data_IF_652824892507
#
_entry.id   IF_652824892507
#
_cell.length_a   1.000
_cell.length_b   1.000
_cell.length_c   1.000
_cell.angle_alpha   90.00
_cell.angle_beta   90.00
_cell.angle_gamma   90.00
#
_symmetry.space_group_name_H-M   'P 1'
#
loop_
_entity.id
_entity.type
_entity.pdbx_description
1 polymer ?
#
# COMPACT_ATOMS: atom_id res chain seq x y z
N UNK A 1 4.92 -19.13 20.86
CA UNK A 1 4.17 -17.84 21.65
C UNK A 1 4.54 -16.70 21.37
N UNK A 2 5.64 -16.07 21.60
CA UNK A 2 6.41 -15.07 20.79
C UNK A 2 6.41 -14.92 19.61
N UNK A 3 6.24 -15.49 18.51
CA UNK A 3 5.93 -15.02 17.17
C UNK A 3 4.61 -14.34 16.64
N UNK A 4 3.22 -15.34 17.47
CA UNK A 4 2.24 -14.84 16.92
C UNK A 4 2.04 -13.62 17.78
N UNK A 5 2.59 -13.12 19.10
CA UNK A 5 2.36 -11.49 19.29
C UNK A 5 3.25 -10.64 18.36
N UNK A 6 4.62 -11.15 18.25
CA UNK A 6 4.78 -10.21 17.11
C UNK A 6 4.06 -10.05 16.06
N UNK A 7 3.40 -11.27 15.06
CA UNK A 7 2.66 -10.64 14.28
C UNK A 7 1.45 -9.80 14.30
N UNK A 8 1.13 -9.96 15.41
CA UNK A 8 -0.08 -9.40 15.80
C UNK A 8 -0.01 -7.70 16.44
N UNK A 9 1.69 -7.60 16.68
CA UNK A 9 2.02 -6.36 16.89
C UNK A 9 2.26 -5.76 15.82
N UNK A 10 2.87 -6.42 14.93
CA UNK A 10 3.41 -6.42 13.44
C UNK A 10 1.26 -5.62 12.69
N UNK A 11 0.47 -6.33 12.73
CA UNK A 11 -0.57 -5.90 11.98
C UNK A 11 -1.26 -5.08 12.82
N UNK A 12 -0.81 -4.58 13.92
CA UNK A 12 -1.31 -3.29 14.83
C UNK A 12 -0.91 -2.50 14.63
N UNK A 13 0.79 -2.23 14.14
CA UNK A 13 1.52 -1.24 13.72
C UNK A 13 0.70 -0.69 12.42
N UNK A 14 0.60 -1.73 11.56
CA UNK A 14 0.12 -1.90 10.43
C UNK A 14 -1.46 -0.62 10.12
N UNK A 15 -2.00 -1.14 11.25
CA UNK A 15 -3.97 -0.95 11.19
C UNK A 15 -3.44 0.93 11.95
N UNK A 16 -2.31 0.93 12.69
CA UNK A 16 -2.11 2.46 13.29
C UNK A 16 -1.62 3.30 12.10
N UNK A 17 -0.38 2.62 11.42
CA UNK A 17 0.17 3.43 10.54
C UNK A 17 -0.90 3.81 9.69
N UNK A 18 -2.17 2.54 8.98
CA UNK A 18 -2.95 3.29 7.67
C UNK A 18 -3.63 4.59 8.92
N UNK A 19 -4.31 4.45 9.99
CA UNK A 19 -5.68 5.33 10.73
C UNK A 19 -4.23 6.38 11.29
N UNK A 20 -3.43 6.31 11.44
CA UNK A 20 -2.36 7.72 11.84
C UNK A 20 -2.50 8.60 10.34
N UNK A 21 -2.13 7.83 9.57
CA UNK A 21 -2.16 8.96 8.10
C UNK A 21 -3.10 9.26 7.18
N UNK A 22 -4.45 8.12 7.49
CA UNK A 22 -5.94 8.96 7.23
C UNK A 22 -6.20 10.49 8.30
N UNK A 23 -5.77 10.04 9.72
CA UNK A 23 -6.16 11.09 10.17
C UNK A 23 -5.10 12.24 10.51
N UNK A 24 -3.84 12.36 9.73
CA UNK A 24 -3.31 13.59 9.35
C UNK A 24 -3.42 14.26 7.97
N UNK A 25 -4.66 13.90 7.20
CA UNK A 25 -5.37 14.04 6.04
C UNK A 25 -6.50 14.57 6.60
N UNK A 26 -6.74 15.85 7.48
CA UNK A 26 -7.91 16.69 7.46
C UNK A 26 -8.68 16.97 6.53
N UNK A 27 -9.99 17.26 6.58
CA UNK A 27 -11.43 17.84 5.77
C UNK A 27 -10.35 18.93 4.42
N UNK A 28 -9.53 20.17 5.43
CA UNK A 28 -8.91 20.72 4.10
C UNK A 28 -8.34 20.64 3.33
N UNK A 29 -6.79 19.97 3.63
CA UNK A 29 -6.01 18.88 3.02
C UNK A 29 -6.45 18.08 1.95
N UNK A 30 -7.93 17.33 1.95
CA UNK A 30 -8.73 16.89 1.01
C UNK A 30 -9.25 17.57 -0.24
N UNK A 31 -9.55 18.79 0.64
CA UNK A 31 -9.95 19.44 -0.34
C UNK A 31 -9.01 20.84 -1.38
N UNK A 32 -8.10 20.68 -0.66
CA UNK A 32 -7.20 21.35 -1.35
C UNK A 32 -6.39 21.00 -2.15
N UNK A 33 -6.44 18.81 -1.93
CA UNK A 33 -5.61 18.33 -3.11
C UNK A 33 -6.78 17.77 -4.41
N UNK A 34 -8.27 18.09 -3.58
CA UNK A 34 -9.35 18.23 -5.04
C UNK A 34 -8.98 19.40 -5.88
N UNK A 35 -8.62 20.37 -5.11
CA UNK A 35 -8.69 21.74 -6.02
C UNK A 35 -7.35 21.76 -7.02
N UNK A 36 -6.05 21.06 -6.33
CA UNK A 36 -4.72 21.28 -6.87
C UNK A 36 -5.03 19.85 -8.45
N UNK A 37 -5.68 19.06 -7.79
CA UNK A 37 -6.05 18.26 -9.13
C UNK A 37 -6.82 18.76 -10.17
N UNK A 38 -7.63 19.37 -9.82
CA UNK A 38 -8.84 19.88 -10.69
C UNK A 38 -8.31 21.15 -11.60
N UNK A 39 -6.65 21.65 -11.10
CA UNK A 39 -6.33 22.75 -11.59
C UNK A 39 -5.11 21.51 -12.85
N UNK A 40 -4.19 20.39 -12.10
CA UNK A 40 -3.49 19.70 -12.82
C UNK A 40 -4.17 18.91 -13.57
N UNK A 41 -5.48 19.03 -14.00
CA UNK A 41 -5.71 18.15 -15.20
C UNK A 41 -6.09 19.17 -16.33
N UNK A 42 -5.88 20.31 -16.56
CA UNK A 42 -5.63 21.08 -17.91
C UNK A 42 -4.44 20.41 -18.43
N UNK A 43 -3.36 19.62 -18.43
CA UNK A 43 -2.72 18.92 -19.16
C UNK A 43 -2.37 17.12 -19.24
N UNK A 44 -2.05 16.45 -19.81
CA UNK A 44 -2.30 14.95 -19.80
C UNK A 44 -0.99 14.46 -18.81
N UNK A 45 0.09 15.33 -18.77
CA UNK A 45 1.56 15.13 -17.82
C UNK A 45 1.48 15.21 -16.51
N UNK A 46 0.37 16.60 -16.77
CA UNK A 46 0.24 17.62 -14.75
C UNK A 46 -1.37 15.91 -14.16
N UNK A 47 -2.01 15.72 -15.35
CA UNK A 47 -2.97 14.85 -14.41
C UNK A 47 -2.78 13.14 -13.83
N UNK A 48 -1.39 12.88 -14.62
CA UNK A 48 -0.86 11.56 -14.46
C UNK A 48 -0.42 12.16 -13.35
N UNK A 49 0.74 13.31 -13.13
CA UNK A 49 1.82 13.43 -11.71
C UNK A 49 0.57 13.57 -10.67
N UNK A 50 -0.93 14.06 -10.53
CA UNK A 50 -1.84 14.56 -9.74
C UNK A 50 -2.87 13.45 -9.52
N UNK A 51 -2.69 12.34 -10.25
CA UNK A 51 -3.22 11.13 -10.06
C UNK A 51 -2.18 10.13 -8.77
N UNK A 52 -1.09 10.01 -9.10
CA UNK A 52 0.09 9.49 -8.41
C UNK A 52 0.07 10.13 -7.32
N UNK A 53 0.02 11.54 -7.33
CA UNK A 53 -0.03 12.25 -6.31
C UNK A 53 -1.03 12.07 -5.13
N UNK A 54 -2.62 12.03 -5.81
CA UNK A 54 -3.32 12.09 -4.99
C UNK A 54 -3.58 10.68 -4.46
N UNK A 55 -2.79 9.03 -5.23
CA UNK A 55 -2.87 8.03 -4.74
C UNK A 55 -1.87 7.38 -3.65
N UNK A 56 -1.04 8.27 -3.79
CA UNK A 56 0.20 8.25 -2.92
C UNK A 56 -0.41 9.20 -1.71
N UNK A 57 -1.21 9.97 -1.61
CA UNK A 57 -1.31 10.86 -0.41
C UNK A 57 -2.89 10.15 0.11
N UNK A 58 -3.57 9.52 -0.58
CA UNK A 58 -4.89 8.84 -0.39
C UNK A 58 -4.89 7.43 0.28
N UNK A 59 -3.30 6.78 0.10
CA UNK A 59 -3.52 5.39 -0.10
C UNK A 59 -4.63 4.28 -0.80
N UNK A 60 -5.81 4.70 -1.36
CA UNK A 60 -6.76 4.06 -2.06
C UNK A 60 -6.69 4.29 -3.43
N UNK A 61 -6.44 3.39 -4.13
CA UNK A 61 -6.77 3.84 -5.73
C UNK A 61 -7.92 4.18 -5.80
N UNK A 62 -9.20 3.04 -5.69
CA UNK A 62 -10.10 3.09 -5.59
C UNK A 62 -11.12 4.83 -5.39
N UNK A 63 -10.51 5.35 -4.17
CA UNK A 63 -10.75 6.78 -3.76
C UNK A 63 -10.78 7.72 -4.75
N UNK A 64 -9.39 7.46 -5.56
CA UNK A 64 -8.90 8.63 -6.58
C UNK A 64 -9.88 8.08 -8.00
N UNK A 65 -10.00 7.37 -8.04
CA UNK A 65 -10.91 6.82 -9.51
C UNK A 65 -12.36 7.48 -9.02
N UNK A 66 -13.14 6.95 -7.90
CA UNK A 66 -14.17 7.30 -7.94
C UNK A 66 -14.22 9.15 -7.66
N UNK A 67 -13.12 9.39 -7.37
CA UNK A 67 -12.64 11.10 -7.24
C UNK A 67 -12.90 11.78 -8.59
N UNK A 68 -12.27 11.15 -9.63
CA UNK A 68 -12.21 10.87 -10.97
C UNK A 68 -13.19 11.38 -11.92
N UNK A 69 -13.75 9.81 -11.64
CA UNK A 69 -15.69 10.37 -11.56
C UNK A 69 -16.44 11.75 -11.46
N UNK A 70 -16.77 11.21 -10.31
CA UNK A 70 -17.14 12.85 -9.52
C UNK A 70 -17.07 14.17 -10.05
N UNK A 71 -15.62 14.55 -10.45
CA UNK A 71 -14.81 15.69 -11.44
C UNK A 71 -15.74 15.56 -13.09
N UNK A 72 -15.73 14.95 -13.51
CA UNK A 72 -16.32 14.22 -14.94
C UNK A 72 -17.62 14.57 -14.52
N UNK A 73 -18.71 14.21 -13.55
CA UNK A 73 -19.72 14.40 -13.70
C UNK A 73 -20.11 15.97 -13.35
N UNK A 74 -19.53 16.53 -12.38
CA UNK A 74 -19.81 18.12 -11.86
C UNK A 74 -18.91 18.75 -13.32
N UNK A 75 -18.41 18.21 -14.41
CA UNK A 75 -18.08 18.65 -15.44
C UNK A 75 -16.66 19.78 -15.09
N UNK A 76 -15.97 19.65 -14.03
CA UNK A 76 -14.97 20.16 -13.19
C UNK A 76 -13.74 19.93 -14.65
N UNK A 77 -13.64 18.63 -15.35
CA UNK A 77 -12.48 18.00 -16.03
C UNK A 77 -13.05 17.18 -17.18
N UNK A 78 -12.38 16.70 -18.52
CA UNK A 78 -12.77 15.97 -19.15
C UNK A 78 -12.87 14.58 -18.89
N UNK A 79 -13.28 13.95 -19.66
CA UNK A 79 -13.13 11.91 -19.60
C UNK A 79 -11.64 11.92 -19.93
N UNK A 80 -11.15 12.26 -21.06
CA UNK A 80 -9.89 12.46 -20.95
C UNK A 80 -8.54 12.55 -20.09
N UNK A 81 -9.13 13.86 -20.03
CA UNK A 81 -8.17 14.49 -18.41
C UNK A 81 -8.17 13.36 -17.21
N UNK A 82 -9.61 12.73 -16.82
CA UNK A 82 -9.79 11.94 -15.99
C UNK A 82 -9.22 10.74 -16.66
N UNK A 83 -8.93 9.59 -17.69
CA UNK A 83 -8.27 8.82 -17.61
C UNK A 83 -6.82 9.07 -17.66
N UNK A 84 -6.26 10.06 -17.86
CA UNK A 84 -4.98 10.40 -17.34
C UNK A 84 -4.82 10.41 -15.92
N UNK A 85 -5.92 10.85 -15.18
CA UNK A 85 -5.92 10.92 -13.62
C UNK A 85 -5.31 9.42 -13.15
N UNK A 86 -6.49 8.43 -13.62
CA UNK A 86 -6.71 7.19 -13.35
C UNK A 86 -5.01 6.56 -14.18
N UNK A 87 -4.41 7.09 -15.01
CA UNK A 87 -3.20 5.89 -15.51
C UNK A 87 -1.99 6.82 -14.03
N UNK A 88 -2.36 8.05 -13.76
CA UNK A 88 -1.41 8.68 -12.41
C UNK A 88 -1.60 7.77 -11.14
N UNK A 89 -2.79 7.10 -10.81
CA UNK A 89 -3.49 6.82 -9.60
C UNK A 89 -2.42 5.43 -10.19
N UNK A 90 -2.97 4.29 -11.07
CA UNK A 90 -2.54 2.89 -10.90
C UNK A 90 -1.14 2.92 -10.53
N UNK A 91 -0.33 3.95 -11.51
CA UNK A 91 1.47 3.44 -11.57
C UNK A 91 1.62 4.26 -9.82
N UNK A 92 0.70 5.26 -9.29
CA UNK A 92 1.20 5.40 -8.10
C UNK A 92 0.77 4.23 -7.09
N UNK A 93 0.19 3.10 -7.14
CA UNK A 93 -0.15 1.69 -6.68
C UNK A 93 0.73 0.92 -6.98
N UNK A 94 1.73 0.95 -7.86
CA UNK A 94 2.95 0.39 -8.39
C UNK A 94 4.24 0.55 -7.58
N UNK A 95 4.48 2.04 -7.51
CA UNK A 95 5.19 2.91 -6.69
C UNK A 95 5.31 2.00 -5.24
N UNK A 96 3.54 2.21 -4.49
CA UNK A 96 3.44 1.34 -3.28
C UNK A 96 4.33 -0.15 -3.37
N UNK A 97 4.05 -0.92 -4.02
CA UNK A 97 4.74 -2.07 -4.27
C UNK A 97 6.31 -2.11 -4.08
N UNK A 98 6.86 -1.56 -5.14
CA UNK A 98 8.44 -1.33 -5.33
C UNK A 98 8.53 -0.58 -3.28
N UNK A 99 7.95 0.44 -3.14
CA UNK A 99 8.52 0.83 -1.55
C UNK A 99 8.96 -0.30 -0.84
N UNK A 100 7.81 -1.47 -0.39
CA UNK A 100 7.80 -2.72 0.15
C UNK A 100 9.10 -3.19 -0.10
N UNK A 101 9.29 -3.53 -1.18
CA UNK A 101 10.26 -4.73 -1.78
C UNK A 101 12.00 -4.32 -1.93
N UNK A 102 11.66 -2.72 -1.81
CA UNK A 102 12.81 -1.95 -0.89
C UNK A 102 13.67 -2.80 0.35
N UNK A 103 14.92 -3.15 0.29
CA UNK A 103 15.37 -3.34 1.70
C UNK A 103 15.89 -2.23 2.53
N UNK A 104 14.54 -1.62 3.10
CA UNK A 104 14.52 -0.30 3.32
C UNK A 104 14.08 -0.88 5.13
N UNK A 105 14.52 -2.38 5.02
CA UNK A 105 14.25 -2.90 7.07
C UNK A 105 14.87 -1.54 7.93
N UNK A 106 15.44 -1.18 7.86
CA UNK A 106 15.85 0.20 8.64
C UNK A 106 15.44 1.66 8.57
N UNK A 107 14.41 1.48 7.20
CA UNK A 107 13.62 2.70 7.32
C UNK A 107 12.96 2.76 8.36
N UNK A 108 11.81 1.88 8.32
CA UNK A 108 10.92 1.70 8.94
C UNK A 108 10.84 2.44 10.47
N UNK A 109 12.08 1.92 11.02
CA UNK A 109 12.10 1.93 12.23
C UNK A 109 12.95 3.32 12.56
N UNK A 110 13.96 3.75 11.97
CA UNK A 110 14.60 4.63 11.46
C UNK A 110 13.37 5.98 11.62
N UNK A 111 12.33 6.33 10.92
CA UNK A 111 11.29 6.74 10.17
C UNK A 111 10.14 7.13 11.52
N UNK A 112 10.20 5.63 12.36
CA UNK A 112 9.32 5.72 13.38
C UNK A 112 10.50 6.87 14.63
N UNK A 113 11.95 6.35 14.83
CA UNK A 113 12.48 6.80 15.36
C UNK A 113 12.92 8.21 15.30
N UNK A 114 12.71 8.96 14.49
CA UNK A 114 13.09 10.18 14.41
C UNK A 114 11.70 11.18 14.24
N UNK A 115 10.39 10.55 13.30
CA UNK A 115 9.64 11.25 13.06
C UNK A 115 9.19 11.21 14.76
N UNK A 116 9.06 10.52 15.39
CA UNK A 116 8.53 10.60 17.20
C UNK A 116 9.08 11.46 17.93
N UNK A 117 10.62 10.67 17.88
CA UNK A 117 11.43 12.07 18.70
C UNK A 117 11.27 13.95 17.96
N UNK A 118 11.26 14.05 16.70
CA UNK A 118 10.70 15.13 16.52
C UNK A 118 9.52 16.01 16.78
N UNK A 119 8.70 15.04 16.36
CA UNK A 119 7.26 15.29 16.97
C UNK A 119 7.30 15.80 18.51
N UNK A 120 8.02 15.92 19.15
CA UNK A 120 8.05 16.11 20.68
C UNK A 120 8.54 17.89 20.91
N UNK A 121 9.45 17.79 19.90
CA UNK A 121 9.68 19.28 19.98
C UNK A 121 9.04 20.48 18.77
N UNK A 122 8.57 19.87 17.77
CA UNK A 122 8.12 20.57 16.67
C UNK A 122 6.65 21.14 17.15
N UNK A 123 6.34 22.28 17.91
CA UNK A 123 5.21 22.66 17.97
C UNK A 123 4.20 23.50 16.50
N UNK A 124 5.16 23.84 15.74
CA UNK A 124 4.32 24.49 14.50
C UNK A 124 3.40 23.26 13.80
N UNK A 125 2.27 23.87 13.74
CA UNK A 125 1.15 22.90 13.30
C UNK A 125 1.24 22.21 11.59
N UNK A 126 2.14 23.29 11.00
CA UNK A 126 2.63 22.59 9.44
C UNK A 126 3.27 21.23 9.47
N UNK A 127 4.47 22.32 10.09
CA UNK A 127 5.71 20.73 10.07
C UNK A 127 5.30 19.98 10.84
N UNK A 128 4.59 19.82 11.94
CA UNK A 128 3.67 18.88 12.56
C UNK A 128 2.97 17.64 11.96
N UNK A 129 2.39 18.24 11.30
CA UNK A 129 1.56 17.46 10.04
C UNK A 129 2.31 16.77 9.28
N UNK A 130 3.65 17.18 8.52
CA UNK A 130 4.80 16.35 8.09
C UNK A 130 5.49 14.99 8.95
N UNK A 131 5.59 15.65 10.29
CA UNK A 131 6.38 14.40 10.96
C UNK A 131 4.98 13.22 11.35
N UNK A 132 3.47 13.22 11.03
CA UNK A 132 2.39 12.92 11.85
C UNK A 132 2.60 11.70 10.46
N UNK A 133 2.52 12.10 9.27
CA UNK A 133 2.53 11.34 7.70
C UNK A 133 3.62 10.82 8.10
N UNK A 134 4.91 10.92 7.81
CA UNK A 134 6.14 9.98 8.39
C UNK A 134 6.18 9.04 9.25
N UNK A 135 5.75 9.21 10.50
CA UNK A 135 5.86 8.91 11.40
C UNK A 135 4.68 7.48 10.85
N UNK A 136 3.52 7.73 10.27
CA UNK A 136 2.49 6.69 9.93
C UNK A 136 2.97 5.90 8.58
N UNK A 137 4.00 6.50 7.89
CA UNK A 137 4.38 5.62 7.12
C UNK A 137 5.30 4.52 7.74
N UNK A 138 6.51 5.21 8.54
CA UNK A 138 7.27 4.65 9.71
C UNK A 138 6.54 3.09 10.20
N UNK A 139 5.34 3.46 10.94
CA UNK A 139 4.74 2.46 11.78
C UNK A 139 3.93 1.46 10.46
N UNK A 140 3.51 1.72 9.14
CA UNK A 140 3.30 1.00 8.12
C UNK A 140 4.48 0.09 7.91
N UNK A 141 5.27 0.45 7.62
CA UNK A 141 6.97 -0.23 6.95
C UNK A 141 7.34 -1.05 8.41
N UNK A 142 7.37 -0.60 9.77
CA UNK A 142 7.57 -0.98 10.55
C UNK A 142 6.65 -2.31 10.99
N UNK A 143 5.49 -2.17 10.35
CA UNK A 143 4.30 -3.22 10.73
C UNK A 143 4.98 -4.66 10.10
N UNK A 144 4.98 -3.79 8.64
CA UNK A 144 5.26 -4.94 7.29
C UNK A 144 6.36 -5.53 7.97
N UNK A 145 7.77 -4.93 8.23
CA UNK A 145 8.94 -5.88 8.85
C UNK A 145 8.70 -6.99 9.68
N UNK A 146 7.74 -6.36 10.89
CA UNK A 146 7.65 -7.68 11.92
C UNK A 146 6.93 -8.67 10.99
N UNK A 147 5.83 -8.40 10.19
CA UNK A 147 4.95 -9.07 9.92
C UNK A 147 5.52 -10.16 8.86
N UNK A 148 6.90 -10.00 7.98
CA UNK A 148 7.78 -10.79 7.26
C UNK A 148 8.57 -11.41 8.02
N UNK A 149 8.87 -10.74 9.01
CA UNK A 149 9.76 -11.51 9.77
C UNK A 149 9.05 -12.67 10.65
N UNK A 150 7.89 -12.83 10.95
CA UNK A 150 7.10 -13.74 11.37
C UNK A 150 6.23 -15.05 10.62
N UNK A 151 6.85 -14.72 9.16
CA UNK A 151 6.05 -15.72 7.96
C UNK A 151 6.89 -16.44 8.15
N UNK A 152 8.70 -16.61 8.15
CA UNK A 152 9.57 -17.77 8.17
C UNK A 152 9.03 -19.12 9.04
N UNK A 153 8.69 -18.97 10.28
CA UNK A 153 8.00 -19.82 11.05
C UNK A 153 6.89 -20.20 10.59
N UNK A 154 5.73 -19.78 10.12
CA UNK A 154 4.52 -19.90 10.10
C UNK A 154 4.29 -20.83 8.81
N UNK A 155 5.46 -20.76 7.49
CA UNK A 155 6.00 -21.42 6.21
C UNK A 155 6.35 -22.79 7.04
N UNK A 156 6.65 -23.13 8.06
CA UNK A 156 7.16 -24.30 8.59
C UNK A 156 6.06 -24.81 8.91
N UNK A 157 4.79 -24.74 8.90
CA UNK A 157 3.66 -25.33 9.41
C UNK A 157 3.08 -26.23 8.34
N UNK A 158 3.31 -27.96 8.27
CA UNK A 158 2.90 -28.78 7.53
C UNK A 158 1.63 -28.48 6.20
N UNK A 159 0.26 -27.78 6.64
CA UNK A 159 -0.74 -27.41 6.39
C UNK A 159 -0.54 -26.42 5.21
N UNK A 160 0.12 -25.53 5.69
CA UNK A 160 0.66 -24.50 4.91
C UNK A 160 1.57 -24.56 3.91
N UNK A 161 2.57 -25.49 3.96
CA UNK A 161 3.95 -25.87 3.30
C UNK A 161 3.30 -27.06 2.37
N UNK A 162 2.36 -27.71 2.73
CA UNK A 162 1.63 -28.34 1.51
C UNK A 162 0.74 -27.55 0.86
N UNK A 163 0.02 -26.62 1.52
CA UNK A 163 -1.17 -25.77 0.28
C UNK A 163 0.03 -24.89 -0.82
N UNK A 164 1.29 -24.60 -0.06
CA UNK A 164 2.15 -23.50 -0.25
C UNK A 164 2.57 -24.32 -2.16
N UNK A 165 3.19 -25.72 -2.00
CA UNK A 165 3.61 -26.49 -2.47
C UNK A 165 3.13 -27.10 -3.52
N UNK A 166 1.77 -26.91 -3.47
CA UNK A 166 0.83 -27.70 -4.65
C UNK A 166 0.07 -26.28 -5.54
N UNK A 167 0.98 -25.27 -5.41
CA UNK A 167 1.27 -23.79 -6.39
C UNK A 167 2.62 -24.21 -6.99
N UNK A 168 1.81 -24.84 -7.96
CA UNK A 168 3.18 -24.74 -9.47
C UNK A 168 2.71 -24.87 -10.83
N UNK A 169 3.51 -23.70 -11.21
CA UNK A 169 2.99 -22.99 -12.45
C UNK A 169 3.75 -23.52 -13.77
N UNK A 170 3.79 -24.75 -13.63
CA UNK A 170 4.28 -26.09 -14.72
C UNK A 170 3.12 -26.43 -15.77
N UNK A 171 2.46 -25.99 -15.33
CA UNK A 171 1.07 -26.42 -16.41
C UNK A 171 -0.31 -25.26 -16.34
N UNK A 172 -0.64 -25.13 -17.77
CA UNK A 172 -2.43 -24.15 -17.74
C UNK A 172 -2.78 -24.72 -16.49
N UNK A 173 -3.31 -25.67 -15.91
CA UNK A 173 -4.61 -25.99 -14.85
C UNK A 173 -3.40 -25.81 -13.70
N UNK A 174 -2.47 -25.97 -13.27
CA UNK A 174 -1.45 -25.10 -12.04
C UNK A 174 -1.45 -23.51 -12.35
N UNK A 175 -1.43 -23.07 -13.27
CA UNK A 175 -1.88 -21.27 -13.39
C UNK A 175 -3.13 -21.26 -13.06
N UNK A 176 -3.93 -21.77 -13.51
CA UNK A 176 -5.49 -21.17 -13.59
C UNK A 176 -5.99 -21.72 -11.70
N UNK A 177 -4.98 -22.67 -11.23
CA UNK A 177 -5.45 -22.78 -9.56
C UNK A 177 -4.63 -22.10 -8.88
N UNK A 178 -3.97 -21.15 -9.03
CA UNK A 178 -3.19 -20.17 -8.53
C UNK A 178 -3.20 -18.90 -9.08
N UNK A 179 -3.96 -18.80 -9.83
CA UNK A 179 -4.95 -17.58 -10.44
C UNK A 179 -5.90 -17.56 -9.54
N UNK A 180 -6.36 -18.92 -9.67
CA UNK A 180 -7.73 -19.08 -8.84
C UNK A 180 -7.76 -18.31 -7.34
N UNK A 181 -6.97 -18.70 -6.56
CA UNK A 181 -6.42 -18.72 -5.22
C UNK A 181 -6.29 -17.37 -4.91
N UNK A 182 -5.19 -16.43 -5.57
CA UNK A 182 -4.93 -15.55 -5.43
C UNK A 182 -6.57 -14.61 -5.83
N UNK A 183 -7.09 -14.59 -6.24
CA UNK A 183 -8.73 -14.14 -6.55
C UNK A 183 -9.28 -14.55 -5.71
N UNK A 184 -9.43 -15.34 -4.77
CA UNK A 184 -9.80 -16.05 -3.85
C UNK A 184 -9.95 -15.04 -2.46
N UNK A 185 -8.31 -15.03 -2.16
CA UNK A 185 -7.96 -14.09 -1.43
C UNK A 185 -7.91 -12.45 -1.53
N UNK A 186 -7.54 -12.29 -2.56
CA UNK A 186 -8.35 -10.71 -3.13
C UNK A 186 -9.90 -10.31 -3.23
N UNK A 187 -10.09 -11.05 -3.29
CA UNK A 187 -11.84 -11.18 -3.02
C UNK A 187 -12.38 -11.33 -1.51
N UNK A 188 -11.58 -11.91 -0.75
CA UNK A 188 -11.77 -12.01 0.76
C UNK A 188 -11.39 -10.61 1.18
N UNK A 189 -9.93 -10.53 0.66
CA UNK A 189 -9.22 -9.41 1.36
C UNK A 189 -9.90 -7.64 1.25
N UNK A 190 -10.60 -8.00 -0.17
CA UNK A 190 -10.99 -6.46 -0.67
C UNK A 190 -10.02 -5.33 -0.91
N UNK A 191 -8.53 -6.10 -0.93
CA UNK A 191 -7.39 -4.92 -1.20
C UNK A 191 -6.11 -5.53 -2.01
N UNK A 192 -6.24 -5.33 -2.99
CA UNK A 192 -5.26 -5.34 -4.11
C UNK A 192 -3.91 -5.15 -3.41
N UNK A 193 -3.29 -4.02 -2.71
CA UNK A 193 -2.77 -3.66 -2.23
C UNK A 193 -1.65 -5.07 -0.96
N UNK A 194 -3.00 -5.60 -0.65
CA UNK A 194 -2.57 -6.23 0.79
C UNK A 194 -2.19 -8.07 0.21
N UNK A 195 -2.69 -8.17 -0.72
CA UNK A 195 -2.50 -9.23 -1.65
C UNK A 195 -0.76 -9.11 -2.27
N UNK A 196 -0.75 -8.06 -2.48
CA UNK A 196 0.50 -7.92 -3.13
C UNK A 196 1.83 -7.94 -1.95
N UNK A 197 1.32 -7.29 -1.19
CA UNK A 197 2.57 -7.42 0.11
C UNK A 197 2.53 -8.49 0.39
N UNK A 198 1.48 -9.19 0.83
CA UNK A 198 1.74 -10.89 1.07
C UNK A 198 2.12 -11.29 0.64
N UNK A 199 2.28 -11.54 -0.95
CA UNK A 199 2.76 -12.31 -2.00
C UNK A 199 4.35 -12.21 -1.79
N UNK A 200 4.91 -10.92 -1.89
CA UNK A 200 5.94 -10.78 -1.71
C UNK A 200 6.96 -10.62 -0.95
N UNK A 201 6.19 -11.23 0.51
CA UNK A 201 6.55 -11.03 2.04
C UNK A 201 6.84 -12.85 1.65
N UNK A 202 6.18 -13.57 1.07
CA UNK A 202 5.85 -15.27 1.31
C UNK A 202 7.37 -15.34 -0.12
N UNK A 203 7.21 -14.41 -0.94
CA UNK A 203 8.59 -14.56 -2.24
C UNK A 203 10.04 -14.61 -1.34
N UNK A 204 10.01 -13.21 -0.13
CA UNK A 204 10.80 -12.95 0.79
C UNK A 204 11.32 -14.20 1.57
N UNK A 205 10.32 -14.65 2.13
CA UNK A 205 10.41 -15.86 3.29
C UNK A 205 10.86 -17.20 2.57
N UNK A 206 10.81 -17.51 1.54
CA UNK A 206 11.40 -17.97 0.49
C UNK A 206 9.95 -19.64 0.35
N UNK A 207 8.91 -19.27 0.80
CA UNK A 207 7.61 -19.57 0.34
C UNK A 207 7.00 -20.42 -0.29
N UNK A 208 6.90 -19.15 -1.94
CA UNK A 208 7.02 -19.38 -2.98
C UNK A 208 7.41 -19.17 -4.34
N UNK A 209 7.82 -19.59 -5.30
CA UNK A 209 8.61 -19.68 -6.09
C UNK A 209 8.82 -18.75 -7.07
N UNK A 210 9.20 -17.26 -7.95
CA UNK A 210 8.93 -16.18 -8.45
C UNK A 210 7.80 -16.43 -9.79
N UNK A 211 7.57 -17.58 -10.29
CA UNK A 211 6.78 -17.76 -11.47
C UNK A 211 5.29 -17.80 -10.55
N UNK A 212 4.83 -18.21 -9.09
CA UNK A 212 3.95 -18.79 -8.55
C UNK A 212 3.59 -16.90 -8.16
N UNK A 213 4.23 -16.12 -7.86
CA UNK A 213 4.33 -14.82 -7.29
C UNK A 213 3.81 -14.04 -8.54
N UNK A 214 3.76 -14.01 -9.58
CA UNK A 214 3.44 -13.28 -10.67
C UNK A 214 2.26 -13.68 -11.41
N UNK A 215 1.73 -15.20 -10.77
CA UNK A 215 0.72 -15.45 -11.07
C UNK A 215 -0.58 -15.10 -10.38
#
# INVERSE_FOLDING_TARGET
>A
MSSLLLALAGMGLVLLGVRSYVSALDEPTVDRIRSLVAEATRTPARAVAAGLGATALLQASSVTVLGAMGLVQRRVCRLESAIYLVLGATIGTTVKAWLVVLPLSVLGPVLVAVASASLVLVHRRSRRRVLEVALALGLLYLGWWLLVLQLEPVLQLEPIREGLAGLEVSSLVGLMYTVGVGFLITALIQSSSALVFLVLGLLEAGGISPPVAVA
#
